data_IF_298796635033
#
_entry.id   IF_298796635033
#
_cell.length_a   1.000
_cell.length_b   1.000
_cell.length_c   1.000
_cell.angle_alpha   90.00
_cell.angle_beta   90.00
_cell.angle_gamma   90.00
#
_symmetry.space_group_name_H-M   'P 1'
#
loop_
_entity.id
_entity.type
_entity.pdbx_description
1 polymer ?
#
# COMPACT_ATOMS: atom_id res chain seq x y z
N UNK A 1 -9.42 -4.05 -10.94
CA UNK A 1 -9.25 -3.49 -10.24
C UNK A 1 -7.98 -3.33 -9.19
N UNK A 2 -7.88 -2.47 -8.62
CA UNK A 2 -6.74 -2.36 -7.84
C UNK A 2 -6.48 -2.88 -6.38
N UNK A 3 -5.29 -3.03 -5.71
CA UNK A 3 -4.83 -3.13 -4.32
C UNK A 3 -4.92 -1.32 -3.75
N UNK A 4 -5.62 -2.00 -2.27
CA UNK A 4 -5.71 -0.79 -1.80
C UNK A 4 -4.60 -1.68 -0.21
N UNK A 5 -3.60 -0.46 0.15
CA UNK A 5 -3.15 -0.74 1.58
C UNK A 5 -3.37 0.53 2.61
N UNK A 6 -3.55 0.19 3.44
CA UNK A 6 -3.46 1.23 4.68
C UNK A 6 -2.87 0.91 5.74
N UNK A 7 -1.97 1.40 6.02
CA UNK A 7 -0.86 1.52 7.22
C UNK A 7 -1.02 2.39 8.27
N UNK A 8 -1.24 2.37 9.57
CA UNK A 8 -1.18 3.05 10.63
C UNK A 8 0.50 2.33 11.31
N UNK A 9 0.50 3.73 11.63
CA UNK A 9 1.96 3.12 12.55
C UNK A 9 2.38 4.79 13.57
N UNK A 10 2.82 4.52 14.79
CA UNK A 10 3.00 5.47 16.25
C UNK A 10 4.36 5.95 15.94
N UNK A 11 4.78 7.27 15.45
CA UNK A 11 5.83 7.45 15.94
C UNK A 11 6.38 7.25 17.00
N UNK A 12 7.74 6.94 16.96
CA UNK A 12 8.32 7.11 18.90
C UNK A 12 8.53 8.63 19.27
N UNK A 13 8.41 8.59 20.79
CA UNK A 13 8.32 9.90 21.52
C UNK A 13 10.15 10.74 20.82
N UNK A 14 9.30 11.55 20.38
CA UNK A 14 10.68 13.09 20.36
C UNK A 14 11.00 12.62 18.94
N UNK A 15 10.37 11.57 18.61
CA UNK A 15 10.47 11.80 16.44
C UNK A 15 9.17 12.53 16.04
N UNK A 16 9.57 13.30 14.60
CA UNK A 16 8.44 13.55 13.98
C UNK A 16 8.41 13.33 12.67
N UNK A 17 7.28 13.76 11.92
CA UNK A 17 6.87 13.30 10.32
C UNK A 17 7.68 13.20 9.63
N UNK A 18 8.99 14.08 9.60
CA UNK A 18 9.69 14.46 8.44
C UNK A 18 11.32 13.23 9.05
N UNK A 19 11.40 12.97 10.18
CA UNK A 19 11.95 11.79 10.46
C UNK A 19 11.32 10.24 9.34
N UNK A 20 9.76 10.57 9.98
CA UNK A 20 9.35 9.46 9.16
C UNK A 20 9.43 9.34 7.68
N UNK A 21 9.31 10.87 7.38
CA UNK A 21 9.12 10.93 5.57
C UNK A 21 10.51 10.10 5.05
N UNK A 22 11.58 10.69 6.03
CA UNK A 22 12.82 10.68 5.34
C UNK A 22 13.02 9.18 5.20
N UNK A 23 13.09 8.26 6.08
CA UNK A 23 12.90 6.79 6.58
C UNK A 23 11.60 6.14 5.45
N UNK A 24 10.79 6.64 5.72
CA UNK A 24 10.03 5.70 4.78
C UNK A 24 10.05 5.91 3.30
N UNK A 25 10.09 7.27 2.89
CA UNK A 25 10.56 7.36 1.08
C UNK A 25 11.52 6.20 0.15
N UNK A 26 10.48 5.85 -0.66
CA UNK A 26 10.68 5.20 -1.66
C UNK A 26 11.67 5.37 -2.31
N UNK A 27 13.13 5.30 -2.97
CA UNK A 27 13.64 5.23 -3.64
C UNK A 27 13.49 5.07 -5.48
N UNK A 28 13.06 3.82 -5.14
CA UNK A 28 12.61 2.83 -6.05
C UNK A 28 10.74 2.95 -6.36
N UNK A 29 10.32 3.15 -7.68
CA UNK A 29 8.86 3.69 -7.99
C UNK A 29 8.25 1.96 -8.30
N UNK A 30 6.90 2.26 -8.00
CA UNK A 30 6.70 1.08 -8.24
C UNK A 30 5.29 0.61 -9.11
N UNK A 31 6.59 0.82 -10.80
CA UNK A 31 6.32 1.06 -11.95
C UNK A 31 6.43 -0.25 -12.74
N UNK A 32 6.07 -0.91 -13.72
CA UNK A 32 6.20 -1.33 -14.19
C UNK A 32 7.65 -1.39 -15.46
N UNK A 33 8.43 -1.71 -15.84
CA UNK A 33 9.31 -1.60 -16.83
C UNK A 33 9.35 -0.48 -17.53
N UNK A 34 10.30 0.44 -17.87
CA UNK A 34 9.90 1.24 -18.51
C UNK A 34 10.35 1.22 -20.38
N UNK A 35 10.50 -0.59 -20.32
CA UNK A 35 10.68 -1.14 -21.57
C UNK A 35 9.80 -1.63 -22.40
N UNK A 36 8.74 -1.33 -22.06
CA UNK A 36 7.66 -1.49 -22.17
C UNK A 36 7.04 -0.60 -23.09
N UNK A 37 6.61 -0.79 -24.00
CA UNK A 37 5.97 0.45 -25.38
C UNK A 37 5.26 0.66 -24.72
N UNK A 38 4.10 0.84 -24.19
CA UNK A 38 2.81 0.85 -23.31
C UNK A 38 3.49 2.00 -21.88
N UNK A 39 3.07 3.27 -21.98
CA UNK A 39 3.38 4.09 -20.33
C UNK A 39 2.38 3.62 -19.49
N UNK A 40 2.56 3.24 -18.32
CA UNK A 40 1.46 2.59 -17.59
C UNK A 40 0.63 4.38 -17.08
N UNK A 41 -0.79 4.17 -17.86
CA UNK A 41 -1.68 4.90 -17.60
C UNK A 41 -1.44 5.24 -15.91
N UNK A 42 -1.45 6.05 -15.49
CA UNK A 42 -1.43 6.58 -13.59
C UNK A 42 -2.84 6.35 -13.56
N UNK A 43 -2.97 5.98 -12.64
CA UNK A 43 -2.30 6.19 -10.85
C UNK A 43 -1.71 4.81 -10.24
N UNK A 44 -0.92 4.18 -10.99
CA UNK A 44 0.34 3.35 -10.50
C UNK A 44 1.14 3.95 -9.23
N UNK A 45 0.74 2.94 -7.89
CA UNK A 45 1.60 3.41 -6.49
C UNK A 45 1.33 5.05 -6.11
N UNK A 46 0.47 5.29 -6.14
CA UNK A 46 -0.06 6.51 -5.39
C UNK A 46 -0.20 6.49 -3.64
N UNK A 47 0.79 6.82 -2.85
CA UNK A 47 0.40 6.64 -1.22
C UNK A 47 0.08 8.61 -0.81
N UNK A 48 -0.75 8.56 -0.21
CA UNK A 48 -1.51 9.82 0.40
C UNK A 48 -1.20 8.96 2.01
N UNK A 49 -0.24 10.23 2.51
CA UNK A 49 0.36 9.71 3.90
C UNK A 49 -0.87 11.20 4.52
N UNK A 50 -1.45 10.34 6.04
CA UNK A 50 -2.18 11.33 6.75
C UNK A 50 -1.44 11.53 7.98
N UNK A 51 -1.52 12.61 8.82
CA UNK A 51 -1.15 12.43 10.12
C UNK A 51 -2.48 12.38 11.21
N UNK A 52 -2.38 11.61 11.78
CA UNK A 52 -4.01 11.36 12.88
C UNK A 52 -4.36 12.73 13.52
N UNK A 53 -5.45 13.09 13.58
CA UNK A 53 -6.09 14.65 14.52
C UNK A 53 -5.71 14.24 15.49
N UNK A 54 -6.40 13.02 15.74
CA UNK A 54 -6.11 12.36 17.76
C UNK A 54 -4.97 12.14 18.27
N UNK A 55 -4.34 11.80 17.60
CA UNK A 55 -2.91 11.20 17.77
C UNK A 55 -2.08 11.84 16.49
N UNK A 56 -1.14 13.00 17.05
CA UNK A 56 0.11 13.24 15.76
C UNK A 56 1.27 13.02 15.96
N UNK A 57 1.23 11.90 16.49
CA UNK A 57 2.09 10.73 16.31
C UNK A 57 1.61 9.30 15.51
N UNK A 58 0.33 10.04 14.96
CA UNK A 58 -0.07 8.53 14.75
C UNK A 58 0.11 9.15 12.97
N UNK A 59 0.85 8.14 12.21
CA UNK A 59 0.85 8.42 11.03
C UNK A 59 0.03 7.07 9.86
N UNK A 60 -0.84 7.80 9.32
CA UNK A 60 -1.79 6.74 8.47
C UNK A 60 -1.34 6.48 6.94
N UNK A 61 -0.45 5.87 6.19
CA UNK A 61 -0.28 5.99 4.99
C UNK A 61 -1.73 4.89 3.87
N UNK A 62 -2.19 5.81 2.89
CA UNK A 62 -2.96 4.32 2.21
C UNK A 62 -2.29 4.75 1.14
N UNK A 63 -2.07 3.56 0.34
CA UNK A 63 -1.45 3.41 -0.83
C UNK A 63 -2.38 2.89 -1.95
N UNK A 64 -2.29 3.43 -3.07
CA UNK A 64 -3.58 3.01 -4.43
C UNK A 64 -2.60 1.79 -5.28
N UNK A 65 -2.34 0.59 -4.97
CA UNK A 65 -1.62 0.26 -5.55
C UNK A 65 -1.80 -0.06 -7.23
N UNK A 66 -0.98 -1.02 -8.04
CA UNK A 66 -1.51 -1.09 -9.27
C UNK A 66 -2.75 -1.90 -9.64
N UNK A 67 -3.60 -2.47 -10.69
CA UNK A 67 -4.22 -3.00 -11.17
C UNK A 67 -3.38 -4.66 -11.14
N UNK A 68 -4.57 -5.48 -10.04
CA UNK A 68 -3.90 -6.76 -9.54
C UNK A 68 -4.24 -7.93 -10.35
N UNK A 69 -3.05 -8.13 -11.13
CA UNK A 69 -2.27 -9.30 -11.51
C UNK A 69 -1.32 -9.98 -10.54
N UNK A 70 -1.22 -11.29 -11.02
CA UNK A 70 -0.01 -11.95 -9.79
C UNK A 70 1.61 -11.09 -10.23
N UNK A 71 1.36 -11.28 -11.53
CA UNK A 71 3.19 -11.07 -11.91
C UNK A 71 3.36 -9.50 -11.30
N UNK A 72 2.26 -8.64 -11.66
CA UNK A 72 2.28 -6.97 -11.27
C UNK A 72 2.29 -7.20 -9.85
N UNK A 73 1.29 -8.14 -8.85
CA UNK A 73 1.97 -7.76 -7.25
C UNK A 73 2.60 -8.41 -6.37
N UNK A 74 3.37 -9.22 -7.62
CA UNK A 74 4.66 -10.27 -6.73
C UNK A 74 5.97 -8.99 -7.18
N UNK A 75 6.20 -8.35 -7.91
CA UNK A 75 6.57 -7.08 -9.02
C UNK A 75 7.31 -5.94 -8.07
N UNK A 76 5.54 -5.75 -7.33
CA UNK A 76 5.69 -4.46 -6.70
C UNK A 76 5.95 -4.65 -5.41
N UNK A 77 5.71 -5.83 -4.65
CA UNK A 77 5.79 -6.43 -3.25
C UNK A 77 7.41 -6.73 -3.34
N UNK A 78 8.37 -7.20 -4.30
CA UNK A 78 9.80 -7.39 -4.22
C UNK A 78 10.17 -5.90 -3.96
N UNK A 79 9.93 -4.88 -4.70
CA UNK A 79 10.42 -3.45 -4.51
C UNK A 79 10.41 -3.26 -2.90
N UNK A 80 8.92 -3.45 -2.46
CA UNK A 80 8.55 -2.90 -1.02
C UNK A 80 9.43 -3.84 0.03
N UNK A 81 9.32 -5.05 -0.22
CA UNK A 81 10.27 -5.89 0.89
C UNK A 81 12.06 -5.50 0.43
N UNK A 82 12.50 -4.90 -0.31
CA UNK A 82 13.80 -4.58 -0.29
C UNK A 82 14.20 -3.37 0.00
N UNK A 83 13.10 -2.55 -0.62
CA UNK A 83 13.11 -0.71 0.30
C UNK A 83 12.88 -1.03 2.20
N UNK A 84 12.41 -1.74 2.44
CA UNK A 84 11.84 -1.80 3.73
C UNK A 84 13.19 -2.71 4.68
N UNK A 85 13.91 -3.68 3.51
CA UNK A 85 15.04 -4.11 4.36
C UNK A 85 15.94 -3.02 4.83
N UNK A 86 16.41 -2.58 3.17
CA UNK A 86 17.04 -1.36 2.95
C UNK A 86 17.03 -0.10 3.89
N UNK A 87 15.79 0.33 4.37
CA UNK A 87 15.08 1.46 5.08
C UNK A 87 14.35 1.29 6.47
N UNK A 88 15.21 0.68 7.67
CA UNK A 88 14.07 0.44 8.47
C UNK A 88 13.86 1.61 9.14
N UNK A 89 12.37 1.36 9.51
CA UNK A 89 11.83 2.08 10.67
C UNK A 89 12.10 1.78 11.64
N UNK A 90 12.33 1.14 12.09
CA UNK A 90 12.90 0.86 13.97
C UNK A 90 13.17 1.83 15.07
N UNK A 91 14.05 2.70 13.96
CA UNK A 91 14.38 3.40 14.85
C UNK A 91 13.25 4.90 15.09
N UNK A 92 12.53 4.73 14.16
CA UNK A 92 11.64 6.55 14.12
C UNK A 92 10.21 5.69 14.47
N UNK A 93 9.55 4.39 14.11
CA UNK A 93 8.29 4.50 14.73
C UNK A 93 8.47 3.27 16.15
N UNK A 94 7.20 3.08 16.79
CA UNK A 94 6.99 1.99 17.53
C UNK A 94 6.91 0.79 16.91
N UNK A 95 7.23 -0.54 17.55
CA UNK A 95 7.08 -1.72 16.86
C UNK A 95 5.31 -2.28 16.65
N UNK A 96 4.67 -1.70 17.36
CA UNK A 96 3.16 -2.31 16.98
C UNK A 96 2.72 -1.40 15.49
N UNK A 97 2.44 -2.25 14.52
CA UNK A 97 1.59 -1.81 13.11
C UNK A 97 0.22 -2.54 12.98
N UNK A 98 -0.43 -1.08 12.26
CA UNK A 98 -1.83 -1.69 12.07
C UNK A 98 -1.89 -1.88 10.36
N UNK A 99 -2.24 -2.54 9.84
CA UNK A 99 -2.33 -2.84 8.43
C UNK A 99 -3.59 -3.64 8.60
N UNK A 100 -4.32 -2.92 6.72
CA UNK A 100 -5.20 -3.51 5.88
C UNK A 100 -4.69 -3.16 4.64
N UNK A 101 -5.01 -4.42 4.03
CA UNK A 101 -5.18 -4.52 3.05
C UNK A 101 -6.63 -4.99 1.76
N UNK A 102 -6.95 -4.26 0.99
CA UNK A 102 -8.31 -4.71 0.01
C UNK A 102 -8.06 -4.48 -1.47
N UNK A 103 -9.10 -4.61 -1.76
CA UNK A 103 -9.47 -4.60 -3.43
C UNK A 103 -10.34 -3.30 -3.24
N UNK A 104 -10.14 -2.50 -4.15
CA UNK A 104 -11.09 -1.44 -4.47
C UNK A 104 -12.44 -1.50 -5.41
N UNK A 105 -13.01 -1.59 -4.50
CA UNK A 105 -14.80 -1.80 -5.10
C UNK A 105 -15.49 -0.79 -5.51
N UNK A 106 -15.46 0.28 -5.17
CA UNK A 106 -16.05 1.36 -5.46
C UNK A 106 -15.53 2.40 -5.04
N UNK A 107 -16.06 3.63 -5.94
CA UNK A 107 -15.55 4.86 -6.10
C UNK A 107 -16.70 5.89 -6.06
N UNK A 108 -16.91 6.51 -5.04
CA UNK A 108 -18.35 7.43 -4.70
C UNK A 108 -18.50 8.98 -4.56
N UNK A 109 -18.98 9.57 -5.40
CA UNK A 109 -18.70 11.18 -5.27
C UNK A 109 -19.90 11.85 -4.29
N UNK A 110 -19.63 12.08 -3.51
CA UNK A 110 -20.73 12.82 -2.26
C UNK A 110 -20.10 14.15 -2.39
N UNK A 111 -19.75 14.79 -3.27
CA UNK A 111 -19.14 16.26 -3.15
C UNK A 111 -21.01 17.21 -3.70
N UNK A 112 -21.74 16.53 -4.23
CA UNK A 112 -22.68 17.27 -4.71
C UNK A 112 -23.57 17.49 -3.40
N UNK A 113 -24.56 18.51 -3.16
CA UNK A 113 -25.31 19.15 -1.96
C UNK A 113 -26.46 18.64 -2.17
N UNK A 114 -27.25 17.90 -1.68
CA UNK A 114 -28.62 17.08 -1.78
C UNK A 114 -28.71 15.65 -1.46
N UNK A 115 -30.27 15.34 -2.12
CA UNK A 115 -30.27 14.10 -2.45
C UNK A 115 -28.93 13.38 -3.44
N UNK A 116 -28.52 12.26 -3.32
CA UNK A 116 -27.52 11.30 -4.39
C UNK A 116 -28.37 9.99 -4.33
N UNK A 117 -28.50 9.76 -5.81
CA UNK A 117 -29.54 8.28 -5.87
C UNK A 117 -28.38 7.62 -5.76
N UNK A 118 -28.63 6.02 -5.54
CA UNK A 118 -28.18 5.14 -5.23
C UNK A 118 -27.51 4.48 -6.30
N UNK A 119 -26.43 4.20 -6.36
CA UNK A 119 -25.29 3.61 -7.41
C UNK A 119 -25.22 2.56 -7.18
N UNK A 120 -24.44 1.10 -8.20
CA UNK A 120 -24.23 0.64 -8.18
C UNK A 120 -22.57 0.40 -8.09
N UNK A 121 -21.89 -0.08 -7.12
CA UNK A 121 -20.78 0.11 -7.01
C UNK A 121 -19.58 -0.22 -8.31
N UNK A 122 -19.11 0.53 -8.33
CA UNK A 122 -18.12 1.17 -9.73
C UNK A 122 -16.91 2.00 -9.57
N UNK A 123 -15.96 1.25 -10.15
CA UNK A 123 -14.55 2.10 -9.82
C UNK A 123 -13.88 2.91 -11.27
N UNK A 124 -13.54 4.05 -11.62
CA UNK A 124 -13.63 5.04 -12.69
C UNK A 124 -14.65 4.59 -13.62
N UNK A 125 -15.87 4.66 -12.96
CA UNK A 125 -17.10 4.64 -13.93
C UNK A 125 -17.48 3.23 -14.30
N UNK A 126 -16.93 2.12 -14.17
CA UNK A 126 -17.00 0.83 -14.43
C UNK A 126 -17.94 0.39 -13.55
N UNK A 127 -18.36 -0.31 -13.52
CA UNK A 127 -19.02 -1.25 -12.59
C UNK A 127 -18.18 -2.23 -12.17
N UNK A 128 -18.76 -2.66 -11.23
CA UNK A 128 -17.62 -3.54 -10.36
C UNK A 128 -18.13 -4.99 -10.61
N UNK A 129 -17.13 -5.98 -10.62
CA UNK A 129 -17.83 -7.68 -10.83
C UNK A 129 -17.51 -7.60 -9.26
N UNK A 130 -18.78 -8.06 -8.37
CA UNK A 130 -18.40 -8.33 -6.72
C UNK A 130 -18.00 -9.58 -6.50
N UNK A 131 -18.07 -10.83 -7.70
CA UNK A 131 -17.63 -11.87 -7.95
C UNK A 131 -16.02 -12.07 -7.93
N UNK A 132 -15.56 -11.47 -8.95
CA UNK A 132 -14.11 -11.17 -9.38
C UNK A 132 -13.47 -10.16 -8.29
N UNK A 133 -13.89 -9.74 -7.51
CA UNK A 133 -13.42 -9.03 -6.33
C UNK A 133 -12.94 -9.91 -5.39
N UNK A 134 -13.70 -11.40 -5.05
CA UNK A 134 -13.16 -12.36 -4.30
C UNK A 134 -12.23 -13.11 -4.38
N UNK A 135 -12.23 -13.23 -5.82
CA UNK A 135 -11.00 -13.49 -6.26
C UNK A 135 -9.57 -13.04 -6.34
N UNK A 136 -9.83 -11.91 -6.61
CA UNK A 136 -8.77 -10.75 -6.33
C UNK A 136 -8.38 -10.48 -4.59
N UNK A 137 -9.01 -10.49 -3.70
CA UNK A 137 -8.93 -10.59 -2.19
C UNK A 137 -7.65 -11.87 -1.89
N UNK A 138 -8.22 -13.05 -2.35
CA UNK A 138 -7.50 -14.52 -2.24
C UNK A 138 -6.53 -14.32 -2.93
N UNK A 139 -5.98 -13.56 -4.12
CA UNK A 139 -5.27 -13.38 -4.82
C UNK A 139 -4.14 -12.56 -3.82
N UNK A 140 -4.77 -11.26 -3.59
CA UNK A 140 -3.87 -10.23 -2.95
C UNK A 140 -3.33 -10.74 -1.47
N UNK A 141 -4.01 -11.28 -0.74
CA UNK A 141 -3.75 -11.96 0.68
C UNK A 141 -2.93 -12.61 0.25
N UNK A 142 -3.18 -13.85 -0.72
CA UNK A 142 -1.25 -14.70 -0.82
C UNK A 142 -0.65 -14.59 -0.90
N UNK A 143 -0.56 -13.38 -2.02
CA UNK A 143 0.72 -12.49 -2.42
C UNK A 143 1.46 -11.73 -1.25
N UNK A 144 0.49 -11.29 -0.28
CA UNK A 144 1.28 -10.32 0.50
C UNK A 144 1.99 -11.29 1.73
N UNK A 145 1.38 -12.12 2.42
CA UNK A 145 1.65 -13.32 3.29
C UNK A 145 2.95 -14.02 2.56
N UNK A 146 3.01 -14.21 1.39
CA UNK A 146 4.49 -15.08 0.83
C UNK A 146 5.56 -13.81 0.85
N UNK A 147 5.13 -12.33 0.44
CA UNK A 147 6.09 -11.24 0.62
C UNK A 147 6.35 -11.23 1.46
N UNK A 148 5.61 -11.16 2.75
CA UNK A 148 6.19 -10.59 4.24
C UNK A 148 6.86 -11.96 4.80
N UNK A 149 6.84 -13.21 4.83
CA UNK A 149 7.00 -14.85 4.80
C UNK A 149 8.97 -14.54 4.19
N UNK A 150 8.94 -13.76 3.12
CA UNK A 150 10.20 -13.51 2.06
C UNK A 150 10.96 -12.54 2.92
N UNK A 151 10.72 -11.67 3.44
CA UNK A 151 10.95 -10.24 4.08
C UNK A 151 11.74 -10.74 5.37
N UNK A 152 10.28 -11.66 6.34
CA UNK A 152 10.96 -12.14 7.65
C UNK A 152 12.37 -13.18 7.51
N UNK A 153 12.27 -14.30 6.51
CA UNK A 153 13.44 -14.62 6.52
C UNK A 153 14.72 -14.12 5.83
N UNK A 154 14.42 -13.10 4.91
CA UNK A 154 15.68 -12.79 4.54
C UNK A 154 16.70 -11.27 5.68
N UNK A 155 15.21 -10.91 6.38
CA UNK A 155 15.86 -10.14 7.53
C UNK A 155 16.58 -10.80 8.53
N UNK A 156 15.99 -12.26 8.97
CA UNK A 156 16.74 -13.31 9.76
C UNK A 156 18.34 -13.76 9.67
N UNK A 157 18.56 -14.00 7.85
CA UNK A 157 19.84 -13.89 7.25
C UNK A 157 20.53 -12.90 7.37
N UNK A 158 20.09 -11.76 7.99
CA UNK A 158 20.89 -10.23 7.54
C UNK A 158 21.16 -10.23 9.38
N UNK A 159 20.50 -10.75 9.95
CA UNK A 159 20.88 -10.65 11.85
C UNK A 159 21.65 -11.53 12.22
N UNK A 160 21.47 -13.20 11.35
CA UNK A 160 22.60 -13.95 11.43
C UNK A 160 23.74 -13.87 11.18
N UNK A 161 24.19 -12.54 10.30
CA UNK A 161 25.41 -13.03 9.68
C UNK A 161 26.21 -11.70 10.73
N UNK A 162 25.32 -11.02 11.52
CA UNK A 162 26.19 -10.18 12.52
C UNK A 162 26.68 -10.76 13.42
#
# INVERSE_FOLDING_TARGET
>A
MMMVSMIKRRLKEGKTYEDFRRAWFHTTGFGIDSDSYIEPEPPLGRLYTVINAFDPREIIVIGFGPEISQEVLESVLNIDVEERLDNPLDEVIEPAIDRSFGVLVSEDDFSPKGAIEYQNPSVNGVETDLKESGELINLVRREIESASARRDEKRQEIEGEK
#
